data_IF_436286471530
#
_entry.id   IF_436286471530
#
_cell.length_a   1.000
_cell.length_b   1.000
_cell.length_c   1.000
_cell.angle_alpha   90.00
_cell.angle_beta   90.00
_cell.angle_gamma   90.00
#
_symmetry.space_group_name_H-M   'P 1'
#
loop_
_entity.id
_entity.type
_entity.pdbx_description
1 polymer ?
#
# COMPACT_ATOMS: atom_id res chain seq x y z
N UNK A 1 41.48 -13.12 -56.23
CA UNK A 1 41.17 -14.27 -56.18
C UNK A 1 41.57 -14.28 -54.45
N UNK A 2 40.40 -14.57 -53.37
CA UNK A 2 40.50 -14.49 -52.03
C UNK A 2 41.23 -13.75 -51.39
N UNK A 3 39.62 -13.18 -50.73
CA UNK A 3 39.85 -13.16 -49.63
C UNK A 3 38.51 -13.03 -48.66
N UNK A 4 38.07 -14.13 -47.49
CA UNK A 4 36.61 -14.35 -46.63
C UNK A 4 36.66 -13.41 -46.03
N UNK A 5 35.78 -12.55 -45.65
CA UNK A 5 35.31 -11.51 -44.58
C UNK A 5 33.93 -12.36 -43.74
N UNK A 6 33.67 -13.07 -43.00
CA UNK A 6 32.32 -13.18 -42.00
C UNK A 6 32.22 -12.28 -41.26
N UNK A 7 31.39 -11.16 -41.33
CA UNK A 7 30.84 -10.60 -40.18
C UNK A 7 30.15 -10.96 -39.13
N UNK A 8 30.56 -11.82 -38.25
CA UNK A 8 29.69 -11.92 -36.83
C UNK A 8 29.59 -10.71 -36.00
N UNK A 9 28.33 -10.74 -35.69
CA UNK A 9 27.45 -9.31 -35.44
C UNK A 9 27.60 -10.16 -33.92
N UNK A 10 28.25 -9.55 -33.05
CA UNK A 10 28.26 -9.26 -31.76
C UNK A 10 27.23 -8.40 -30.96
N UNK A 11 26.16 -9.60 -30.85
CA UNK A 11 24.86 -8.65 -30.00
C UNK A 11 25.24 -8.80 -28.35
N UNK A 12 25.83 -8.06 -28.07
CA UNK A 12 25.92 -7.48 -26.47
C UNK A 12 25.04 -7.43 -25.73
N UNK A 13 24.63 -8.17 -24.84
CA UNK A 13 23.63 -8.28 -24.03
C UNK A 13 24.38 -7.23 -22.84
N UNK A 14 23.26 -6.09 -22.54
CA UNK A 14 23.16 -5.44 -21.75
C UNK A 14 22.24 -5.99 -20.06
N UNK A 15 23.25 -5.93 -19.43
CA UNK A 15 22.43 -7.19 -17.78
C UNK A 15 21.29 -5.31 -17.74
N UNK A 16 19.96 -5.80 -17.65
CA UNK A 16 18.81 -5.32 -16.83
C UNK A 16 18.95 -4.90 -15.58
N UNK A 17 19.54 -3.80 -15.40
CA UNK A 17 19.74 -3.17 -13.78
C UNK A 17 18.62 -2.92 -13.60
N UNK A 18 17.74 -3.48 -12.62
CA UNK A 18 16.88 -3.30 -11.61
C UNK A 18 16.97 -1.74 -10.96
N UNK A 19 15.83 -1.62 -11.35
CA UNK A 19 15.73 0.01 -10.38
C UNK A 19 15.75 0.10 -9.38
N UNK A 20 16.90 0.53 -8.58
CA UNK A 20 16.84 0.59 -7.02
C UNK A 20 16.21 1.35 -6.56
N UNK A 21 15.36 1.02 -5.66
CA UNK A 21 13.97 1.75 -4.34
C UNK A 21 13.94 2.98 -5.44
N UNK A 22 12.62 3.70 -5.69
CA UNK A 22 12.39 4.64 -5.85
C UNK A 22 12.19 5.10 -4.26
N UNK A 23 13.09 6.36 -3.93
CA UNK A 23 12.93 6.44 -2.22
C UNK A 23 11.53 7.29 -2.47
N UNK A 24 10.49 6.53 -2.12
CA UNK A 24 8.91 7.46 -2.15
C UNK A 24 9.42 8.66 -0.83
N UNK A 25 9.32 10.04 -1.19
CA UNK A 25 9.48 11.01 -0.25
C UNK A 25 9.24 10.89 1.16
N UNK A 26 9.69 10.47 2.21
CA UNK A 26 9.27 10.05 3.56
C UNK A 26 9.14 11.57 3.52
N UNK A 27 7.39 11.76 3.78
CA UNK A 27 6.95 12.86 4.12
C UNK A 27 7.22 13.00 5.76
N UNK A 28 8.03 14.37 6.28
CA UNK A 28 8.54 14.82 7.38
C UNK A 28 7.27 14.15 8.91
N UNK A 29 6.81 13.73 9.32
CA UNK A 29 5.60 13.87 10.34
C UNK A 29 5.62 12.35 11.04
N UNK A 30 5.54 11.90 11.94
CA UNK A 30 5.19 11.06 12.76
C UNK A 30 3.54 11.01 13.37
N UNK A 31 2.98 9.72 13.61
CA UNK A 31 1.61 9.50 14.27
C UNK A 31 2.25 9.54 16.16
N UNK A 32 1.57 10.29 17.03
CA UNK A 32 2.23 10.71 18.29
C UNK A 32 0.56 10.35 19.23
N UNK A 33 1.01 9.06 20.36
CA UNK A 33 -0.76 8.60 21.08
C UNK A 33 -0.61 10.32 22.07
N UNK A 34 -1.81 10.84 21.61
CA UNK A 34 -2.15 11.83 22.76
C UNK A 34 -3.88 11.14 23.68
N UNK A 35 -4.07 11.81 24.45
CA UNK A 35 -5.17 12.11 25.30
C UNK A 35 -5.82 12.99 24.64
N UNK A 36 -7.23 12.80 24.19
CA UNK A 36 -8.94 13.80 23.84
C UNK A 36 -9.30 14.24 25.08
N UNK A 37 -9.32 15.08 25.14
CA UNK A 37 -10.41 15.67 25.53
C UNK A 37 -11.37 16.85 25.08
N UNK A 38 -12.89 16.78 25.11
CA UNK A 38 -13.61 17.77 24.36
C UNK A 38 -13.11 17.78 23.13
N UNK A 39 -12.75 16.57 22.12
CA UNK A 39 -12.38 16.46 20.95
C UNK A 39 -10.75 16.84 20.62
N UNK A 40 -10.29 17.59 21.61
CA UNK A 40 -8.91 18.44 21.34
C UNK A 40 -7.52 17.53 21.79
N UNK A 41 -6.45 17.36 21.28
CA UNK A 41 -5.46 16.57 22.28
C UNK A 41 -5.09 17.75 23.16
N UNK A 42 -5.03 16.84 24.31
CA UNK A 42 -4.55 17.71 25.65
C UNK A 42 -3.20 17.21 25.93
N UNK A 43 -2.64 16.23 25.65
CA UNK A 43 -1.57 15.95 26.21
C UNK A 43 -0.92 14.81 25.39
N UNK A 44 0.39 14.73 24.61
CA UNK A 44 0.78 13.79 23.87
C UNK A 44 2.28 13.24 24.44
N UNK A 45 2.07 11.63 23.96
CA UNK A 45 3.49 11.11 24.66
C UNK A 45 4.23 10.56 23.45
N UNK A 46 4.15 9.32 23.50
CA UNK A 46 5.23 7.96 22.68
C UNK A 46 4.61 8.26 21.32
N UNK A 47 5.46 7.92 20.20
CA UNK A 47 5.48 7.75 19.04
C UNK A 47 3.94 6.60 19.22
N UNK A 48 3.10 6.59 18.44
CA UNK A 48 2.29 5.66 17.84
C UNK A 48 2.93 4.26 17.63
N UNK A 49 1.89 3.27 18.43
CA UNK A 49 2.67 1.68 17.73
C UNK A 49 1.26 1.15 17.71
N UNK A 50 0.83 0.38 16.38
CA UNK A 50 0.10 -0.48 16.16
C UNK A 50 -1.18 0.16 14.92
N UNK A 51 -2.39 -0.81 15.44
CA UNK A 51 -3.55 -0.28 14.03
C UNK A 51 -4.11 0.95 14.66
N UNK A 52 -4.45 1.44 13.98
CA UNK A 52 -5.15 2.85 13.89
C UNK A 52 -6.26 3.19 12.87
N UNK A 53 -7.86 3.14 12.32
CA UNK A 53 -8.15 4.33 11.41
C UNK A 53 -7.40 5.73 11.58
N UNK A 54 -6.80 6.14 10.43
CA UNK A 54 -6.56 7.56 10.67
C UNK A 54 -6.50 7.82 9.01
N UNK A 55 -6.49 9.46 8.65
CA UNK A 55 -7.38 10.16 7.63
C UNK A 55 -5.29 10.38 6.85
N UNK A 56 -5.57 10.01 5.76
CA UNK A 56 -4.31 10.03 4.89
C UNK A 56 -4.73 10.92 3.86
N UNK A 57 -3.56 10.93 2.59
CA UNK A 57 -3.62 11.41 1.40
C UNK A 57 -4.43 10.91 0.87
N UNK A 58 -4.88 9.85 0.87
CA UNK A 58 -5.71 8.89 -0.01
C UNK A 58 -7.14 8.40 0.43
N UNK A 59 -8.05 9.19 1.92
CA UNK A 59 -8.71 9.09 2.37
C UNK A 59 -8.62 8.60 3.90
N UNK A 60 -9.22 8.15 4.31
CA UNK A 60 -9.58 7.23 6.00
C UNK A 60 -9.40 5.78 5.44
N UNK A 61 -8.68 5.59 6.07
CA UNK A 61 -8.08 4.27 6.27
C UNK A 61 -7.67 3.38 7.51
N UNK A 62 -7.56 2.08 7.48
CA UNK A 62 -7.34 1.08 8.72
C UNK A 62 -5.34 1.04 8.15
N UNK A 63 -4.80 1.22 9.17
CA UNK A 63 -3.26 1.16 8.83
C UNK A 63 -2.58 0.62 9.91
N UNK A 64 -1.73 -0.16 10.23
CA UNK A 64 -0.74 -0.23 10.62
C UNK A 64 0.08 0.39 10.75
N UNK A 65 0.58 1.29 12.08
CA UNK A 65 1.88 2.02 12.19
C UNK A 65 2.92 1.54 13.08
N UNK A 66 3.93 1.74 12.60
CA UNK A 66 5.50 1.60 13.71
C UNK A 66 6.15 2.44 13.70
N UNK A 67 6.67 2.83 14.71
CA UNK A 67 7.45 4.26 14.84
C UNK A 67 6.67 5.23 14.89
N UNK A 68 5.20 5.54 14.53
CA UNK A 68 4.91 6.75 14.13
C UNK A 68 5.04 7.03 12.71
N UNK A 69 4.96 5.93 11.89
CA UNK A 69 4.96 5.55 10.59
C UNK A 69 3.93 4.78 10.17
N UNK A 70 3.32 5.13 9.03
CA UNK A 70 2.49 4.19 8.40
C UNK A 70 3.20 2.83 7.39
N UNK A 71 3.02 1.66 8.03
CA UNK A 71 3.79 0.61 7.19
C UNK A 71 3.08 -0.37 6.66
N UNK A 72 1.72 0.03 6.29
CA UNK A 72 0.73 -0.97 6.01
C UNK A 72 -0.93 -0.02 6.20
N UNK A 73 -1.64 -0.05 4.94
CA UNK A 73 -3.10 0.64 5.42
C UNK A 73 -3.74 -0.32 4.29
N UNK A 74 -4.88 -0.91 4.98
CA UNK A 74 -5.79 -1.81 4.52
C UNK A 74 -6.55 -0.64 3.06
N UNK A 75 -7.86 -1.24 3.05
CA UNK A 75 -8.85 -0.44 1.90
C UNK A 75 -9.50 0.55 2.25
N UNK A 76 -10.05 1.19 2.00
CA UNK A 76 -11.35 2.71 2.58
C UNK A 76 -11.86 2.16 3.26
N UNK A 77 -12.23 2.90 4.90
CA UNK A 77 -12.62 2.32 5.86
C UNK A 77 -13.98 2.73 5.72
N UNK A 78 -14.34 1.65 6.24
CA UNK A 78 -15.99 1.05 6.32
C UNK A 78 -16.60 1.22 7.36
N UNK A 79 -17.68 2.15 8.30
CA UNK A 79 -18.09 1.66 9.86
C UNK A 79 -17.74 3.57 10.30
N UNK A 80 -18.11 2.98 11.61
CA UNK A 80 -17.53 3.93 13.06
C UNK A 80 -16.47 4.31 13.12
N UNK A 81 -15.88 5.10 13.44
CA UNK A 81 -14.47 5.28 13.81
C UNK A 81 -14.45 6.98 14.85
N UNK A 82 -13.07 7.11 15.74
CA UNK A 82 -12.73 8.42 15.90
C UNK A 82 -11.61 9.06 15.11
N UNK A 83 -11.98 10.41 14.34
CA UNK A 83 -11.07 10.79 13.55
C UNK A 83 -10.81 12.23 13.55
N UNK A 84 -10.06 12.86 13.22
CA UNK A 84 -9.99 14.67 13.20
C UNK A 84 -10.62 15.07 12.06
N UNK A 85 -11.72 15.23 12.48
CA UNK A 85 -12.85 16.43 11.13
C UNK A 85 -13.11 17.41 11.62
N UNK A 86 -13.04 18.59 10.36
CA UNK A 86 -12.67 20.14 10.76
C UNK A 86 -12.22 20.32 11.79
N UNK A 87 -10.74 20.26 12.10
CA UNK A 87 -9.74 20.50 12.96
C UNK A 87 -10.26 19.62 14.58
N UNK A 88 -11.22 18.81 14.89
CA UNK A 88 -11.61 18.20 16.01
C UNK A 88 -11.93 16.71 15.69
N UNK A 89 -11.69 16.03 16.96
CA UNK A 89 -11.58 14.15 17.07
C UNK A 89 -12.94 14.33 17.16
N UNK A 90 -13.66 13.44 16.22
CA UNK A 90 -14.62 13.68 16.52
C UNK A 90 -15.34 11.94 16.18
N UNK A 91 -16.26 11.03 16.82
CA UNK A 91 -17.27 9.79 16.51
C UNK A 91 -17.96 10.10 14.78
N UNK A 92 -16.88 9.58 13.81
CA UNK A 92 -17.92 9.64 12.30
C UNK A 92 -18.34 8.31 11.87
N UNK A 93 -19.27 8.50 11.56
CA UNK A 93 -19.61 7.53 10.02
C UNK A 93 -19.09 7.61 8.61
N UNK A 94 -18.33 6.68 8.59
CA UNK A 94 -17.27 6.62 7.31
C UNK A 94 -17.90 5.33 6.27
N UNK A 95 -17.77 6.00 5.37
CA UNK A 95 -17.90 5.51 3.89
C UNK A 95 -17.20 5.62 3.00
N UNK A 96 -16.79 4.71 2.26
CA UNK A 96 -15.63 4.33 1.00
C UNK A 96 -14.40 5.33 1.45
N UNK A 97 -13.76 5.20 2.49
CA UNK A 97 -12.72 6.04 3.23
C UNK A 97 -12.90 8.02 3.47
N UNK A 98 -14.27 8.42 3.26
CA UNK A 98 -14.91 9.50 3.39
C UNK A 98 -16.04 9.70 4.56
N UNK A 99 -15.80 10.64 5.45
CA UNK A 99 -16.61 11.17 6.25
C UNK A 99 -18.21 11.26 5.91
N UNK A 100 -18.90 10.67 6.31
CA UNK A 100 -20.53 10.44 6.21
C UNK A 100 -21.33 11.72 6.94
N UNK A 101 -21.09 11.61 8.03
CA UNK A 101 -21.59 11.92 9.36
C UNK A 101 -20.48 12.03 10.63
N UNK A 102 -20.85 13.43 11.03
CA UNK A 102 -19.94 12.94 12.60
C UNK A 102 -20.89 13.27 13.46
N UNK A 103 -21.04 12.22 14.68
CA UNK A 103 -21.99 12.23 15.80
C UNK A 103 -21.89 13.44 17.33
N UNK A 104 -20.43 13.82 17.12
CA UNK A 104 -20.07 14.62 18.34
C UNK A 104 -18.78 14.48 18.20
N UNK A 105 -18.08 15.05 19.58
CA UNK A 105 -16.60 15.28 19.56
C UNK A 105 -16.58 13.91 20.44
N UNK A 106 -14.95 13.30 20.46
CA UNK A 106 -14.78 12.58 21.44
C UNK A 106 -14.27 13.31 22.98
N UNK A 107 -15.11 13.17 24.03
CA UNK A 107 -15.01 13.60 25.21
C UNK A 107 -13.68 13.62 25.91
N UNK A 108 -13.67 11.93 25.87
CA UNK A 108 -12.23 11.72 27.16
C UNK A 108 -11.69 9.85 25.51
N UNK A 109 -10.60 10.39 25.75
CA UNK A 109 -9.98 9.24 25.58
C UNK A 109 -8.40 9.54 24.58
N UNK A 110 -7.93 8.01 23.93
CA UNK A 110 -6.68 8.20 23.21
C UNK A 110 -6.71 8.05 21.70
N UNK A 111 -6.39 9.14 20.99
CA UNK A 111 -6.21 8.74 19.47
C UNK A 111 -4.86 9.21 18.76
N UNK A 112 -4.45 8.12 18.09
CA UNK A 112 -2.66 8.86 17.05
C UNK A 112 -3.31 10.27 16.12
N UNK A 113 -2.22 11.19 16.69
CA UNK A 113 -2.38 12.54 16.12
C UNK A 113 -1.22 12.43 15.48
N UNK A 114 -1.54 12.97 14.17
CA UNK A 114 -0.48 13.26 13.03
C UNK A 114 0.19 14.50 13.42
N UNK A 115 1.61 14.20 13.10
CA UNK A 115 2.98 15.48 13.66
C UNK A 115 3.49 16.21 12.29
N UNK A 116 2.92 15.86 11.17
CA UNK A 116 3.16 16.33 9.76
C UNK A 116 2.87 17.59 9.62
N UNK A 117 3.69 18.51 8.06
CA UNK A 117 3.14 19.59 7.69
C UNK A 117 2.21 19.45 6.62
N UNK A 118 1.92 18.11 6.07
CA UNK A 118 1.25 17.63 5.33
C UNK A 118 0.92 16.08 5.76
N UNK A 119 -0.48 15.90 5.24
CA UNK A 119 -1.06 14.59 5.24
C UNK A 119 -0.11 13.37 4.97
N UNK A 120 -0.08 12.32 6.20
CA UNK A 120 0.45 11.32 5.34
C UNK A 120 0.11 10.61 4.66
N UNK A 121 1.05 10.00 3.81
CA UNK A 121 0.74 9.25 2.44
C UNK A 121 0.98 7.84 2.86
N UNK A 122 -0.49 7.35 2.43
CA UNK A 122 -0.62 5.68 2.62
C UNK A 122 0.83 4.88 2.14
N UNK A 123 1.29 3.95 2.44
CA UNK A 123 2.08 2.77 1.65
C UNK A 123 1.50 2.59 0.67
N UNK A 124 2.47 2.48 -0.80
CA UNK A 124 1.89 2.02 -1.92
C UNK A 124 1.32 0.66 -1.55
N UNK A 125 -0.01 -0.37 -1.90
CA UNK A 125 0.13 -1.51 -1.79
C UNK A 125 0.97 -2.21 -2.45
N UNK A 126 1.98 -2.70 -2.03
CA UNK A 126 2.44 -3.91 -2.84
C UNK A 126 2.41 -4.67 -3.44
N UNK A 127 1.94 -4.55 -4.97
CA UNK A 127 1.35 -5.05 -6.26
C UNK A 127 1.71 -6.03 -5.20
N UNK A 128 0.97 -7.30 -5.81
CA UNK A 128 1.53 -8.59 -5.78
C UNK A 128 1.33 -8.84 -6.67
N UNK A 129 2.59 -9.27 -7.03
CA UNK A 129 3.45 -9.54 -8.28
C UNK A 129 2.29 -10.69 -8.77
N UNK A 130 1.13 -10.06 -9.95
CA UNK A 130 0.55 -11.09 -10.59
C UNK A 130 1.07 -12.30 -11.60
N UNK A 131 1.11 -13.33 -10.57
CA UNK A 131 1.82 -14.30 -11.55
C UNK A 131 1.18 -14.26 -13.25
N UNK A 132 2.14 -13.64 -13.65
CA UNK A 132 1.58 -13.49 -15.51
C UNK A 132 1.48 -15.37 -15.84
N UNK A 133 0.20 -15.64 -15.04
CA UNK A 133 -0.09 -16.67 -16.09
C UNK A 133 -0.39 -16.23 -17.53
N UNK A 134 0.21 -16.06 -17.56
CA UNK A 134 0.73 -15.51 -19.17
C UNK A 134 -0.32 -16.34 -20.46
N UNK A 135 -1.44 -15.56 -20.40
CA UNK A 135 -2.84 -16.29 -21.55
C UNK A 135 -2.08 -16.60 -22.82
N UNK A 136 -1.49 -17.65 -23.67
CA UNK A 136 -0.98 -18.08 -24.11
C UNK A 136 -2.38 -18.66 -25.60
N UNK A 137 -2.16 -17.23 -26.51
CA UNK A 137 -3.22 -17.37 -27.10
C UNK A 137 -2.21 -17.78 -28.65
N UNK A 138 -2.46 -18.71 -29.68
CA UNK A 138 -1.81 -18.86 -30.63
C UNK A 138 -0.92 -19.83 -30.76
N UNK A 139 0.01 -19.97 -29.73
CA UNK A 139 1.20 -20.88 -29.38
C UNK A 139 2.23 -20.00 -29.57
N UNK A 140 2.08 -18.69 -29.36
CA UNK A 140 3.69 -17.72 -29.27
C UNK A 140 3.36 -16.79 -28.23
N UNK A 141 4.27 -16.84 -27.29
CA UNK A 141 5.12 -15.98 -26.25
C UNK A 141 5.22 -14.79 -27.32
N UNK A 142 5.11 -13.23 -26.77
CA UNK A 142 5.62 -12.33 -27.07
C UNK A 142 6.92 -12.02 -27.79
N UNK A 143 7.88 -12.67 -26.59
CA UNK A 143 8.88 -12.70 -26.42
C UNK A 143 9.79 -13.74 -27.45
N UNK A 144 9.06 -14.80 -28.34
CA UNK A 144 9.65 -15.40 -29.50
C UNK A 144 10.39 -16.88 -28.49
N UNK A 145 10.04 -17.06 -27.29
CA UNK A 145 10.36 -18.05 -26.08
C UNK A 145 9.47 -19.38 -26.31
N UNK A 146 9.94 -20.33 -26.86
CA UNK A 146 8.49 -21.58 -26.96
C UNK A 146 7.88 -21.76 -25.06
N UNK A 147 6.82 -21.69 -25.09
CA UNK A 147 5.96 -22.11 -24.00
C UNK A 147 6.34 -23.66 -23.90
N UNK A 148 6.82 -24.07 -22.83
CA UNK A 148 6.71 -25.15 -22.34
C UNK A 148 5.40 -25.49 -21.49
N UNK A 149 5.03 -26.40 -22.13
CA UNK A 149 3.91 -26.86 -21.39
C UNK A 149 3.38 -27.14 -20.11
N UNK A 150 2.34 -26.82 -19.27
CA UNK A 150 2.45 -27.18 -17.99
C UNK A 150 2.21 -28.61 -17.89
N UNK A 151 3.29 -29.10 -17.21
CA UNK A 151 2.49 -30.39 -16.51
C UNK A 151 1.62 -30.56 -16.14
N UNK A 152 0.67 -31.30 -16.47
CA UNK A 152 -0.84 -31.68 -15.75
C UNK A 152 -0.67 -32.50 -14.66
N UNK A 153 -0.61 -32.08 -13.25
CA UNK A 153 -1.06 -32.71 -12.03
C UNK A 153 -2.51 -32.85 -11.94
N UNK A 154 -2.95 -33.95 -12.40
CA UNK A 154 -4.57 -34.26 -11.95
C UNK A 154 -4.46 -34.84 -10.90
N UNK A 155 -5.79 -34.40 -9.95
CA UNK A 155 -6.56 -34.43 -9.04
C UNK A 155 -7.01 -35.96 -8.94
N UNK A 156 -7.17 -37.08 -8.43
CA UNK A 156 -7.27 -38.59 -8.00
C UNK A 156 -8.90 -38.30 -7.22
N UNK A 157 -9.78 -38.49 -7.91
CA UNK A 157 -10.58 -39.38 -7.40
C UNK A 157 -11.87 -38.53 -6.64
N UNK A 158 -13.25 -39.01 -6.64
CA UNK A 158 -13.69 -40.38 -6.25
C UNK A 158 -15.41 -40.07 -6.53
N UNK A 159 -15.72 -40.39 -7.62
CA UNK A 159 -17.33 -41.28 -7.83
C UNK A 159 -17.74 -41.73 -6.41
N UNK A 160 -18.38 -41.54 -6.05
CA UNK A 160 -19.40 -42.61 -5.57
C UNK A 160 -20.87 -41.79 -5.34
#
# INVERSE_FOLDING_TARGET
MHLLLLAAALLAAAPVTKPKNAKEPAVAGSFIDCDISSGQPIRCGDTYQGKAVVQTSAGIQECSIADGVLTECDGPFQGRTVVQYEGIYQECDVGDGVVSRCNGWLDEGKAPVWKGKSPPVAPKPKKEEAKDDGECKDGKASDGKKCEAPKKTTPKGKRR
#
